data_IF_147614917101
#
_entry.id   IF_147614917101
#
_cell.length_a   1.000
_cell.length_b   1.000
_cell.length_c   1.000
_cell.angle_alpha   90.00
_cell.angle_beta   90.00
_cell.angle_gamma   90.00
#
_symmetry.space_group_name_H-M   'P 1'
#
loop_
_entity.id
_entity.type
_entity.pdbx_description
1 polymer ?
#
# COMPACT_ATOMS: atom_id res chain seq x y z
N UNK A 1 11.04 -4.06 -8.77
CA UNK A 1 11.95 -4.71 -9.43
C UNK A 1 12.92 -4.05 -8.07
N UNK A 2 13.88 -5.72 -8.14
CA UNK A 2 15.07 -5.54 -7.09
C UNK A 2 16.33 -4.78 -7.35
N UNK A 3 16.93 -4.36 -6.34
CA UNK A 3 17.94 -3.70 -6.28
C UNK A 3 18.92 -4.33 -7.31
N UNK A 4 19.99 -3.91 -7.87
CA UNK A 4 21.14 -3.67 -8.75
C UNK A 4 22.46 -3.53 -7.74
N UNK A 5 23.53 -3.99 -7.61
CA UNK A 5 23.58 -5.60 -7.34
C UNK A 5 22.31 -6.54 -6.34
N UNK A 6 22.17 -7.72 -7.08
CA UNK A 6 21.17 -7.66 -5.61
C UNK A 6 21.58 -8.23 -4.36
N UNK A 7 20.75 -7.81 -3.35
CA UNK A 7 21.81 -7.65 -1.72
C UNK A 7 21.44 -9.09 -1.45
N UNK A 8 22.43 -9.62 -0.95
CA UNK A 8 22.74 -11.21 -0.55
C UNK A 8 22.05 -11.10 0.73
N UNK A 9 21.43 -10.15 1.61
CA UNK A 9 20.28 -10.25 2.77
C UNK A 9 19.79 -8.82 2.67
N UNK A 10 18.14 -8.65 2.99
CA UNK A 10 16.97 -7.95 3.29
C UNK A 10 16.54 -7.91 4.67
N UNK A 11 16.92 -7.37 5.38
CA UNK A 11 16.41 -6.42 6.91
C UNK A 11 16.03 -5.32 7.32
N UNK A 12 14.57 -6.02 7.19
CA UNK A 12 13.41 -4.97 7.24
C UNK A 12 13.16 -4.17 9.22
N UNK A 13 12.84 -3.38 8.94
CA UNK A 13 12.97 -2.21 10.58
C UNK A 13 11.65 -3.38 11.09
N UNK A 14 10.85 -4.19 10.17
CA UNK A 14 10.04 -5.05 10.87
C UNK A 14 9.31 -6.65 10.12
N UNK A 15 9.20 -7.82 11.14
CA UNK A 15 9.10 -8.75 10.36
C UNK A 15 10.46 -10.13 10.10
N UNK A 16 10.28 -10.87 8.95
CA UNK A 16 11.50 -11.65 8.84
C UNK A 16 12.59 -11.30 8.13
N UNK A 17 13.83 -11.49 8.94
CA UNK A 17 15.24 -11.50 7.36
C UNK A 17 14.82 -12.49 6.05
N UNK A 18 14.84 -12.06 5.39
CA UNK A 18 15.05 -12.68 4.31
C UNK A 18 15.94 -12.23 3.02
N UNK A 19 16.64 -13.11 2.43
CA UNK A 19 17.77 -13.53 1.19
C UNK A 19 17.08 -13.07 -0.50
N UNK A 20 15.34 -13.37 -0.27
CA UNK A 20 14.56 -13.36 -1.41
C UNK A 20 13.88 -11.99 -1.14
N UNK A 21 14.09 -11.25 -2.30
CA UNK A 21 13.03 -10.06 -2.70
C UNK A 21 12.47 -9.89 -2.54
N UNK A 22 11.59 -11.01 -3.40
CA UNK A 22 9.80 -11.38 -3.06
C UNK A 22 9.39 -10.89 -1.92
N UNK A 23 9.94 -11.89 -0.79
CA UNK A 23 9.41 -12.74 0.23
C UNK A 23 9.25 -10.92 0.91
N UNK A 24 10.51 -10.07 0.95
CA UNK A 24 11.00 -9.26 1.94
C UNK A 24 10.09 -7.65 1.32
N UNK A 25 9.69 -7.94 0.01
CA UNK A 25 9.16 -6.71 -0.05
C UNK A 25 7.76 -6.73 -0.80
N UNK A 26 7.56 -8.15 -1.46
CA UNK A 26 6.29 -8.53 -2.01
C UNK A 26 5.08 -7.90 -1.60
N UNK A 27 4.92 -8.26 -0.12
CA UNK A 27 3.94 -7.39 0.62
C UNK A 27 3.61 -6.28 0.28
N UNK A 28 4.35 -5.57 0.84
CA UNK A 28 4.32 -3.67 0.85
C UNK A 28 4.27 -3.47 -0.59
N UNK A 29 5.14 -4.07 -1.72
CA UNK A 29 4.52 -3.93 -3.29
C UNK A 29 3.62 -3.85 -3.53
N UNK A 30 2.62 -4.83 -3.39
CA UNK A 30 1.01 -5.64 -3.43
C UNK A 30 0.11 -4.30 -2.78
N UNK A 31 0.31 -3.75 -1.37
CA UNK A 31 -0.38 -3.23 -0.79
C UNK A 31 -0.44 -1.69 -1.44
N UNK A 32 0.95 -1.17 -1.61
CA UNK A 32 1.20 -0.03 -2.68
C UNK A 32 0.34 0.10 -4.07
N UNK A 33 0.40 -1.15 -4.87
CA UNK A 33 -0.17 -1.31 -5.96
C UNK A 33 -1.57 -1.00 -5.62
N UNK A 34 -2.47 -1.89 -4.65
CA UNK A 34 -3.59 -1.88 -4.81
C UNK A 34 -3.82 -0.51 -4.57
N UNK A 35 -3.62 0.08 -3.01
CA UNK A 35 -4.02 1.43 -2.73
C UNK A 35 -3.67 2.48 -4.24
N UNK A 36 -2.65 2.76 -5.11
CA UNK A 36 -2.70 3.40 -5.81
C UNK A 36 -3.94 3.13 -6.84
N UNK A 37 -4.57 1.56 -7.33
CA UNK A 37 -5.64 0.89 -8.05
C UNK A 37 -6.78 1.72 -7.55
N UNK A 38 -6.94 1.77 -6.31
CA UNK A 38 -8.13 1.58 -5.64
C UNK A 38 -8.49 3.47 -5.45
N UNK A 39 -7.09 3.63 -5.00
CA UNK A 39 -7.10 5.53 -5.23
C UNK A 39 -7.93 6.02 -6.74
N UNK A 40 -7.41 5.94 -8.03
CA UNK A 40 -7.27 6.59 -9.25
C UNK A 40 -8.95 5.84 -9.22
N UNK A 41 -9.26 4.70 -8.84
CA UNK A 41 -10.32 4.23 -9.43
C UNK A 41 -11.77 5.21 -8.98
N UNK A 42 -11.19 5.23 -7.27
CA UNK A 42 -12.44 6.57 -6.81
C UNK A 42 -12.74 8.16 -7.28
N UNK A 43 -10.82 8.02 -7.24
CA UNK A 43 -10.74 9.71 -8.55
C UNK A 43 -11.68 9.66 -9.68
N UNK A 44 -11.55 8.81 -10.75
CA UNK A 44 -12.08 8.61 -11.96
C UNK A 44 -13.33 8.50 -11.79
N UNK A 45 -13.91 8.07 -10.89
CA UNK A 45 -15.78 8.01 -10.82
C UNK A 45 -15.66 9.51 -9.91
N UNK A 46 -15.52 10.11 -9.87
CA UNK A 46 -15.72 11.66 -9.41
C UNK A 46 -16.17 11.77 -8.05
N UNK A 47 -15.65 10.80 -7.23
CA UNK A 47 -15.98 10.40 -5.47
C UNK A 47 -14.95 11.66 -4.92
N UNK A 48 -15.58 12.76 -3.73
CA UNK A 48 -14.91 13.26 -3.04
C UNK A 48 -14.30 12.27 -2.01
N UNK A 49 -12.97 12.73 -1.69
CA UNK A 49 -11.82 12.06 -0.72
C UNK A 49 -12.64 11.94 0.51
N UNK A 50 -13.59 12.32 1.08
CA UNK A 50 -14.19 12.42 2.13
C UNK A 50 -15.08 10.75 1.98
N UNK A 51 -15.60 10.28 0.89
CA UNK A 51 -15.68 9.21 0.59
C UNK A 51 -15.19 8.35 -0.11
N UNK A 52 -13.79 8.58 -0.34
CA UNK A 52 -12.98 7.61 -1.09
C UNK A 52 -12.42 7.01 -0.18
N UNK A 53 -11.99 7.87 0.87
CA UNK A 53 -11.17 7.28 1.91
C UNK A 53 -11.33 5.72 2.58
N UNK A 54 -12.68 6.15 3.18
CA UNK A 54 -13.27 5.13 3.69
C UNK A 54 -13.12 4.03 2.95
N UNK A 55 -13.66 4.20 1.64
CA UNK A 55 -14.35 3.02 0.76
C UNK A 55 -12.81 2.00 0.36
N UNK A 56 -12.06 3.34 0.25
CA UNK A 56 -10.61 2.57 -0.15
C UNK A 56 -9.94 1.15 0.77
N UNK A 57 -9.94 1.85 2.30
CA UNK A 57 -9.85 1.09 3.65
C UNK A 57 -10.28 -0.18 3.26
N UNK A 58 -11.64 0.18 2.96
CA UNK A 58 -12.62 -1.31 3.09
C UNK A 58 -12.34 -2.06 2.01
N UNK A 59 -11.59 -1.53 0.32
CA UNK A 59 -11.25 -2.54 -0.27
C UNK A 59 -9.89 -2.89 0.09
N UNK A 60 -8.82 -2.20 0.57
CA UNK A 60 -8.12 -3.15 1.30
C UNK A 60 -8.27 -4.10 2.34
N UNK A 61 -9.03 -4.05 3.55
CA UNK A 61 -9.17 -5.00 4.57
C UNK A 61 -8.76 -6.34 3.95
N UNK A 62 -9.00 -6.99 3.09
CA UNK A 62 -7.98 -8.38 2.58
C UNK A 62 -6.79 -8.52 3.20
N UNK A 63 -6.33 -7.34 2.87
CA UNK A 63 -4.67 -7.31 3.06
C UNK A 63 -4.41 -6.91 4.63
N UNK A 64 -5.05 -6.92 5.23
CA UNK A 64 -4.83 -6.40 6.59
C UNK A 64 -3.97 -7.96 7.39
N UNK A 65 -4.13 -8.92 6.85
CA UNK A 65 -3.66 -10.16 7.78
C UNK A 65 -1.94 -10.07 7.80
N UNK A 66 -1.14 -9.97 8.57
CA UNK A 66 -0.13 -9.76 8.91
C UNK A 66 0.54 -8.62 9.27
N UNK A 67 -0.03 -7.26 9.51
CA UNK A 67 -0.10 -6.22 9.12
C UNK A 67 -0.42 -5.86 10.77
N UNK A 68 0.88 -5.12 11.52
CA UNK A 68 0.12 -4.44 13.18
C UNK A 68 -0.42 -3.22 12.54
N UNK A 69 -1.78 -2.67 13.39
CA UNK A 69 -2.30 -1.17 12.74
C UNK A 69 -2.63 -0.91 11.72
N UNK A 70 -3.15 -2.07 10.98
CA UNK A 70 -3.70 -2.08 9.61
C UNK A 70 -4.73 -0.47 9.35
N UNK A 71 -5.72 -0.95 10.39
CA UNK A 71 -6.81 -0.07 10.21
C UNK A 71 -6.36 1.84 10.50
N UNK A 72 -5.49 1.76 10.82
CA UNK A 72 -5.12 2.86 11.53
C UNK A 72 -3.72 3.81 10.20
N UNK A 73 -3.00 2.75 9.79
CA UNK A 73 -2.33 3.04 8.11
C UNK A 73 -3.17 3.19 7.20
N UNK A 74 -3.78 2.37 6.62
CA UNK A 74 -4.57 2.46 5.71
C UNK A 74 -5.47 3.31 5.08
N UNK A 75 -6.26 4.17 6.25
CA UNK A 75 -6.49 5.69 6.40
C UNK A 75 -5.90 6.57 5.89
N UNK A 76 -4.91 6.88 6.76
CA UNK A 76 -3.62 7.86 6.74
C UNK A 76 -3.27 7.68 4.88
N UNK A 77 -3.04 6.39 4.84
CA UNK A 77 -1.84 6.42 3.60
C UNK A 77 -2.99 6.58 2.33
N UNK A 78 -4.39 6.01 2.42
CA UNK A 78 -5.51 6.80 1.56
C UNK A 78 -5.64 7.83 1.51
N UNK A 79 -5.64 8.92 2.82
CA UNK A 79 -5.94 10.16 2.50
C UNK A 79 -4.55 11.23 1.72
N UNK A 80 -3.18 10.29 2.14
CA UNK A 80 -1.85 11.03 1.38
C UNK A 80 -2.14 10.83 -0.44
N UNK A 81 -2.84 9.23 -0.83
CA UNK A 81 -2.63 8.88 -2.07
C UNK A 81 -3.76 9.48 -2.42
N UNK A 82 -4.82 9.76 -1.94
CA UNK A 82 -5.36 10.45 -2.75
C UNK A 82 -5.04 12.32 -3.01
N UNK A 83 -4.69 12.80 -1.88
CA UNK A 83 -4.27 14.01 -2.13
C UNK A 83 -3.00 14.35 -3.33
N UNK A 84 -2.66 13.28 -3.20
CA UNK A 84 -1.22 13.17 -4.18
C UNK A 84 -1.48 13.08 -5.81
N UNK A 85 -2.64 11.84 -5.81
CA UNK A 85 -3.25 11.45 -7.32
C UNK A 85 -4.11 12.35 -7.99
N UNK A 86 -4.96 13.48 -6.87
CA UNK A 86 -5.90 14.17 -7.55
C UNK A 86 -5.68 15.09 -7.92
N UNK A 87 -4.20 15.08 -8.45
CA UNK A 87 -3.64 16.29 -9.53
C UNK A 87 -3.02 15.67 -10.88
N UNK A 88 -2.77 14.16 -10.33
CA UNK A 88 -2.48 13.67 -12.22
C UNK A 88 -3.67 13.86 -13.68
#
# INVERSE_FOLDING_TARGET
RPPRPAPPLIVPGHGAISDEWTAAAGPQIRFLKALVDQTRQRIGEGQPMSQAVPQIGKALAPMADGWNSFDMSVARDATAAYKELEWE
#
